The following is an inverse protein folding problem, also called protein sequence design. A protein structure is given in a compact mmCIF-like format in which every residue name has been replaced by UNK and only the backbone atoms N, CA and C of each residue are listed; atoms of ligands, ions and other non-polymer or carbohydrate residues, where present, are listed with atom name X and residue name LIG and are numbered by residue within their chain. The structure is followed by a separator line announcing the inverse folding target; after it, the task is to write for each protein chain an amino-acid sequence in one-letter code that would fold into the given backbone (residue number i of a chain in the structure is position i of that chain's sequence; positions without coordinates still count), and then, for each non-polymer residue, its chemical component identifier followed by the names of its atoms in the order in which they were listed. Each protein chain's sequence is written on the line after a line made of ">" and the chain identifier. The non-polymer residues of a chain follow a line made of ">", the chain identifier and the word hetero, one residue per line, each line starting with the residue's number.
data_IF_923836256394
#
_entry.id   IF_923836256394
#
_cell.length_a   1.000
_cell.length_b   1.000
_cell.length_c   1.000
_cell.angle_alpha   90.00
_cell.angle_beta   90.00
_cell.angle_gamma   90.00
#
_symmetry.space_group_name_H-M   'P 1'
#
loop_
_entity.id
_entity.type
_entity.pdbx_description
1 polymer ?
#
# COMPACT_ATOMS: atom_id res chain seq x y z
N UNK A 1 -9.93 15.95 -17.88
CA UNK A 1 -9.59 14.92 -18.32
C UNK A 1 -9.99 14.10 -19.14
N UNK A 2 -9.30 13.71 -20.44
CA UNK A 2 -9.82 13.50 -22.02
C UNK A 2 -9.26 12.27 -22.12
N UNK A 3 -10.94 11.16 -22.48
CA UNK A 3 -10.10 9.92 -23.27
C UNK A 3 -10.31 9.94 -24.85
N UNK A 4 -9.17 9.68 -25.76
CA UNK A 4 -9.45 9.54 -27.03
C UNK A 4 -9.73 7.90 -27.21
N UNK A 5 -10.29 7.03 -28.15
CA UNK A 5 -10.72 5.81 -27.88
C UNK A 5 -10.47 5.19 -29.24
N UNK A 6 -9.26 4.55 -30.20
CA UNK A 6 -9.31 4.05 -31.69
C UNK A 6 -9.58 2.89 -31.55
N UNK A 7 -10.95 2.94 -32.42
CA UNK A 7 -11.21 1.21 -32.57
C UNK A 7 -12.10 1.06 -33.74
N UNK A 8 -12.45 -0.18 -33.73
CA UNK A 8 -13.40 -0.44 -35.24
C UNK A 8 -14.15 -1.09 -35.01
N UNK A 9 -14.99 -0.42 -34.01
CA UNK A 9 -16.30 -0.74 -33.49
C UNK A 9 -16.71 0.35 -32.35
N UNK A 10 -16.81 1.09 -33.24
CA UNK A 10 -17.08 2.17 -32.00
C UNK A 10 -19.07 2.11 -30.79
N UNK A 11 -19.23 1.48 -31.53
CA UNK A 11 -20.71 0.83 -30.99
C UNK A 11 -20.81 0.48 -29.70
N UNK A 12 -19.27 -0.39 -29.32
CA UNK A 12 -19.58 -1.01 -27.88
C UNK A 12 -19.74 0.38 -26.75
N UNK A 13 -18.86 1.45 -27.71
CA UNK A 13 -18.98 2.27 -26.20
C UNK A 13 -20.41 3.22 -25.95
N UNK A 14 -21.12 3.03 -26.98
CA UNK A 14 -22.75 3.68 -26.95
C UNK A 14 -23.35 3.74 -25.41
N UNK A 15 -23.20 2.44 -24.80
CA UNK A 15 -23.99 1.89 -24.21
C UNK A 15 -23.13 2.27 -22.79
N UNK A 16 -21.88 2.36 -22.55
CA UNK A 16 -21.15 2.36 -21.71
C UNK A 16 -20.67 4.33 -21.04
N UNK A 17 -21.11 5.21 -22.35
CA UNK A 17 -20.84 6.47 -21.94
C UNK A 17 -22.40 7.18 -21.84
N UNK A 18 -23.55 6.57 -21.97
CA UNK A 18 -24.54 6.98 -21.61
C UNK A 18 -25.54 6.63 -20.45
N UNK A 19 -24.77 5.30 -19.66
CA UNK A 19 -25.29 4.95 -18.55
C UNK A 19 -24.58 5.05 -17.41
N UNK A 20 -24.98 5.00 -15.95
CA UNK A 20 -24.51 4.78 -14.53
C UNK A 20 -23.36 6.27 -14.25
N UNK A 21 -22.53 5.73 -13.72
CA UNK A 21 -21.56 7.00 -13.39
C UNK A 21 -20.78 7.73 -14.69
N UNK A 22 -20.75 6.72 -15.05
CA UNK A 22 -19.72 7.51 -16.52
C UNK A 22 -19.87 7.99 -17.10
N UNK A 23 -21.43 7.43 -17.42
CA UNK A 23 -22.46 8.68 -18.29
C UNK A 23 -23.13 9.63 -18.17
N UNK A 24 -23.58 10.15 -16.43
CA UNK A 24 -23.20 11.34 -15.66
C UNK A 24 -22.25 11.97 -14.98
N UNK A 25 -20.79 11.45 -15.29
CA UNK A 25 -19.51 11.94 -15.49
C UNK A 25 -19.31 12.80 -17.10
N UNK A 26 -19.65 11.92 -17.80
CA UNK A 26 -19.62 12.72 -19.17
C UNK A 26 -20.54 13.82 -19.86
N UNK A 27 -21.95 13.44 -18.97
CA UNK A 27 -23.13 14.41 -19.20
C UNK A 27 -22.93 16.20 -18.11
N UNK A 28 -21.80 15.80 -17.31
CA UNK A 28 -21.38 17.14 -16.49
C UNK A 28 -20.16 17.80 -16.87
N UNK A 29 -19.13 16.79 -17.70
CA UNK A 29 -18.24 17.36 -18.21
C UNK A 29 -17.17 17.04 -17.11
N UNK A 30 -17.29 16.25 -16.63
CA UNK A 30 -16.24 15.60 -15.58
C UNK A 30 -15.25 14.92 -16.31
N UNK A 31 -15.14 14.04 -17.70
CA UNK A 31 -14.51 13.43 -17.74
C UNK A 31 -14.80 13.86 -19.62
N UNK A 32 -14.46 13.71 -20.48
CA UNK A 32 -14.36 13.29 -21.80
C UNK A 32 -13.95 12.46 -22.28
N UNK A 33 -14.65 11.85 -23.20
CA UNK A 33 -14.63 10.69 -24.21
C UNK A 33 -15.36 10.66 -25.54
N UNK A 34 -13.84 10.79 -25.83
CA UNK A 34 -14.16 10.87 -27.62
C UNK A 34 -13.66 9.67 -28.04
N UNK A 35 -14.76 9.11 -29.15
CA UNK A 35 -14.25 7.65 -29.68
C UNK A 35 -14.45 7.57 -31.28
N UNK A 36 -13.11 7.43 -31.65
CA UNK A 36 -12.41 7.64 -33.08
C UNK A 36 -12.92 6.37 -33.98
N UNK A 37 -13.42 5.85 -34.97
CA UNK A 37 -13.57 5.24 -35.63
C UNK A 37 -12.35 4.87 -36.84
N UNK A 38 -11.71 3.94 -36.11
CA UNK A 38 -10.58 3.38 -36.92
C UNK A 38 -10.72 3.32 -38.77
N UNK A 39 -11.97 2.93 -38.86
CA UNK A 39 -12.31 2.54 -40.34
C UNK A 39 -12.37 4.10 -41.37
N UNK A 40 -12.43 4.82 -40.39
CA UNK A 40 -12.17 6.49 -41.38
C UNK A 40 -11.00 6.71 -41.93
N UNK A 41 -10.23 5.94 -41.19
CA UNK A 41 -8.49 5.93 -41.65
C UNK A 41 -8.40 5.10 -42.67
N UNK A 42 -9.30 4.47 -43.06
CA UNK A 42 -8.38 3.38 -43.78
C UNK A 42 -8.04 3.60 -44.89
N UNK A 43 -6.96 3.23 -46.09
CA UNK A 43 -6.19 3.74 -47.10
C UNK A 43 -7.76 3.18 -48.20
N UNK A 44 -8.21 2.92 -48.25
CA UNK A 44 -9.21 2.26 -49.46
C UNK A 44 -10.94 2.52 -48.68
N UNK A 45 -11.62 1.98 -50.10
CA UNK A 45 -12.79 2.55 -50.53
C UNK A 45 -13.80 1.51 -49.54
N UNK A 46 -13.24 0.46 -49.12
CA UNK A 46 -13.48 -0.84 -48.34
C UNK A 46 -13.73 -0.31 -47.32
N UNK A 47 -12.66 0.33 -46.50
CA UNK A 47 -12.90 0.52 -44.80
C UNK A 47 -11.96 -0.27 -44.49
N UNK A 48 -10.94 -0.97 -45.18
CA UNK A 48 -9.98 -1.81 -44.60
C UNK A 48 -9.01 -1.44 -43.55
N UNK A 49 -8.69 -2.12 -42.84
CA UNK A 49 -8.01 -1.40 -41.41
C UNK A 49 -6.86 -2.66 -41.22
N UNK A 50 -6.85 -4.00 -41.75
CA UNK A 50 -6.09 -5.68 -41.32
C UNK A 50 -5.76 -5.69 -42.61
N UNK A 51 -4.33 -6.53 -42.17
CA UNK A 51 -4.03 -7.49 -43.78
C UNK A 51 -3.56 -8.69 -42.89
N UNK A 52 -3.02 -9.89 -43.95
CA UNK A 52 -2.46 -11.06 -43.15
C UNK A 52 -0.69 -10.77 -42.87
N UNK A 53 -0.69 -11.53 -41.70
CA UNK A 53 -0.04 -10.92 -41.20
C UNK A 53 1.71 -11.70 -42.05
N UNK A 54 2.61 -11.11 -41.78
CA UNK A 54 3.71 -11.51 -42.39
C UNK A 54 4.57 -13.00 -41.34
N UNK A 55 4.39 -14.37 -42.24
CA UNK A 55 5.03 -15.18 -41.46
C UNK A 55 3.99 -15.97 -41.22
N UNK A 56 2.94 -15.97 -41.17
CA UNK A 56 2.10 -16.80 -41.13
C UNK A 56 0.70 -16.34 -39.96
N UNK A 57 -0.28 -17.04 -40.13
CA UNK A 57 -0.85 -16.44 -38.96
C UNK A 57 -2.74 -15.70 -39.36
N UNK A 58 -2.96 -15.05 -38.74
CA UNK A 58 -3.94 -14.14 -38.86
C UNK A 58 -4.13 -13.23 -39.46
N UNK A 59 -5.38 -11.93 -39.49
CA UNK A 59 -4.93 -10.44 -39.20
C UNK A 59 -4.47 -10.28 -38.79
N UNK A 60 -3.95 -9.04 -39.21
CA UNK A 60 -3.52 -7.58 -38.13
C UNK A 60 -3.55 -6.16 -38.25
N UNK A 61 -3.73 -5.54 -37.18
CA UNK A 61 -4.12 -4.15 -37.63
C UNK A 61 -3.19 -3.06 -38.09
N UNK A 62 -3.40 -2.44 -39.57
CA UNK A 62 -1.85 -1.91 -40.20
C UNK A 62 -1.91 -0.67 -39.67
N UNK A 63 -0.65 -0.76 -39.67
CA UNK A 63 0.21 0.27 -39.30
C UNK A 63 -0.34 1.79 -39.52
N UNK A 64 -0.44 2.05 -40.95
CA UNK A 64 -1.22 3.43 -41.55
C UNK A 64 -2.14 4.07 -41.08
N UNK A 65 -3.46 3.56 -40.79
CA UNK A 65 -4.73 3.94 -40.53
C UNK A 65 -4.98 4.27 -39.17
N UNK A 66 -3.99 3.39 -37.85
CA UNK A 66 -3.69 3.47 -36.56
C UNK A 66 -2.55 4.93 -36.67
N UNK A 67 -1.46 5.36 -37.42
CA UNK A 67 -0.98 6.14 -37.00
C UNK A 67 -1.11 7.37 -37.62
N UNK A 68 -2.40 7.45 -38.67
CA UNK A 68 -3.42 8.61 -39.23
C UNK A 68 -4.40 9.23 -38.13
N UNK A 69 -5.04 7.68 -37.85
CA UNK A 69 -5.84 8.29 -36.28
C UNK A 69 -5.25 8.98 -35.42
N UNK A 70 -4.45 8.11 -34.65
CA UNK A 70 -3.54 8.60 -33.65
C UNK A 70 -3.04 9.91 -33.87
N UNK A 71 -2.29 10.69 -35.02
CA UNK A 71 -2.06 11.88 -35.23
C UNK A 71 -2.98 13.31 -35.64
N UNK A 72 -3.84 12.63 -35.75
CA UNK A 72 -5.31 13.92 -35.84
C UNK A 72 -6.08 13.80 -34.60
N UNK A 73 -5.77 13.27 -33.37
CA UNK A 73 -6.58 13.62 -31.77
C UNK A 73 -4.89 13.34 -31.27
N UNK A 74 -4.27 12.73 -30.98
CA UNK A 74 -2.85 13.34 -30.10
C UNK A 74 -2.92 14.77 -30.00
N UNK A 75 -2.26 14.75 -28.97
CA UNK A 75 -1.75 16.35 -28.56
C UNK A 75 -0.20 16.66 -27.92
N UNK A 76 -0.07 17.56 -28.03
CA UNK A 76 1.26 17.56 -26.70
C UNK A 76 1.09 16.86 -25.42
N UNK A 77 1.52 15.95 -24.96
CA UNK A 77 1.59 15.41 -24.01
C UNK A 77 0.55 14.37 -23.81
N UNK A 78 -0.03 13.86 -24.73
CA UNK A 78 -1.04 12.63 -24.66
C UNK A 78 -0.41 11.42 -24.45
N UNK A 79 -1.12 10.51 -23.57
CA UNK A 79 -0.32 9.41 -23.40
C UNK A 79 -1.02 7.89 -24.24
N UNK A 80 -0.54 7.30 -24.47
CA UNK A 80 -0.56 6.69 -25.76
C UNK A 80 -0.44 5.59 -25.13
N UNK A 81 -1.93 4.52 -25.00
CA UNK A 81 -1.95 3.36 -24.22
C UNK A 81 -2.78 2.27 -25.27
N UNK A 82 -2.12 0.93 -24.95
CA UNK A 82 -2.51 -0.18 -26.23
C UNK A 82 -2.74 -1.20 -24.67
N UNK A 83 -3.95 -1.63 -24.81
CA UNK A 83 -4.58 -2.86 -24.18
C UNK A 83 -4.48 -3.68 -24.83
N UNK A 84 -3.35 -4.50 -23.81
CA UNK A 84 -2.72 -5.92 -24.42
C UNK A 84 -2.20 -6.76 -23.74
N UNK A 85 -2.37 -7.85 -23.73
CA UNK A 85 -2.26 -9.20 -22.82
C UNK A 85 -1.02 -9.17 -22.17
N UNK A 86 0.36 -8.46 -22.72
CA UNK A 86 1.80 -8.50 -22.86
C UNK A 86 2.18 -7.69 -21.83
N UNK A 87 0.88 -6.41 -21.97
CA UNK A 87 1.37 -5.48 -21.14
C UNK A 87 1.38 -5.31 -19.55
N UNK A 88 1.62 -4.55 -19.18
CA UNK A 88 1.82 -4.33 -17.60
C UNK A 88 0.43 -4.69 -17.11
N UNK A 89 0.19 -5.44 -15.75
CA UNK A 89 -1.13 -5.47 -15.09
C UNK A 89 -1.46 -4.17 -14.56
N UNK A 90 -2.46 -4.18 -14.84
CA UNK A 90 -3.45 -3.01 -14.77
C UNK A 90 -3.75 -2.99 -12.84
N UNK A 91 -2.97 -2.26 -12.29
CA UNK A 91 -3.27 -1.92 -10.80
C UNK A 91 -3.49 -0.80 -10.09
N UNK A 92 -4.40 -0.58 -8.88
CA UNK A 92 -4.86 0.57 -8.42
C UNK A 92 -3.77 1.93 -8.63
N UNK A 93 -2.62 1.37 -8.21
CA UNK A 93 -1.18 2.39 -8.44
C UNK A 93 -1.05 3.06 -9.75
N UNK A 94 -1.18 2.12 -10.64
CA UNK A 94 -1.14 2.23 -12.52
C UNK A 94 -2.41 3.38 -12.60
N UNK A 95 -3.52 2.77 -12.53
CA UNK A 95 -4.81 3.82 -12.17
C UNK A 95 -4.53 5.18 -11.61
N UNK A 96 -4.14 5.51 -10.82
CA UNK A 96 -3.74 6.48 -9.88
C UNK A 96 -2.67 7.16 -10.76
N UNK A 97 -1.36 6.87 -11.27
CA UNK A 97 -0.41 7.37 -11.86
C UNK A 97 -1.07 7.80 -13.17
N UNK A 98 -1.90 7.07 -14.47
CA UNK A 98 -2.75 7.61 -15.32
C UNK A 98 -3.31 8.69 -15.03
N UNK A 99 -4.44 9.07 -13.81
CA UNK A 99 -5.10 10.11 -13.46
C UNK A 99 -3.94 11.61 -13.59
N UNK A 100 -2.48 11.31 -13.47
CA UNK A 100 -1.83 12.60 -13.48
C UNK A 100 -2.05 12.85 -15.39
N UNK A 101 -2.27 12.26 -16.28
CA UNK A 101 -2.27 12.37 -17.97
C UNK A 101 -3.58 13.51 -17.68
N UNK A 102 -2.99 14.54 -18.82
CA UNK A 102 -4.32 15.29 -18.85
C UNK A 102 -5.28 14.83 -20.38
N UNK A 103 -4.38 14.13 -21.06
CA UNK A 103 -5.06 13.39 -22.23
C UNK A 103 -4.39 11.78 -22.52
N UNK A 104 -5.43 10.66 -22.46
CA UNK A 104 -4.84 8.81 -22.36
C UNK A 104 -5.75 8.67 -23.61
N UNK A 105 -5.11 8.33 -24.97
CA UNK A 105 -5.16 7.76 -26.00
C UNK A 105 -5.00 6.28 -25.80
N UNK A 106 -6.56 5.67 -26.13
CA UNK A 106 -6.37 4.05 -25.99
C UNK A 106 -6.67 3.61 -27.21
N UNK A 107 -5.83 2.52 -27.27
CA UNK A 107 -5.79 1.85 -29.41
C UNK A 107 -6.37 0.48 -29.10
N UNK A 108 -7.61 0.33 -29.26
CA UNK A 108 -7.97 -0.92 -29.74
C UNK A 108 -7.53 -1.70 -30.34
N UNK A 109 -6.94 -2.96 -29.70
CA UNK A 109 -6.20 -4.25 -30.84
C UNK A 109 -7.61 -4.96 -31.17
N UNK A 110 -7.07 -5.86 -32.11
CA UNK A 110 -8.36 -6.84 -32.59
C UNK A 110 -7.61 -7.72 -33.51
N UNK A 111 -8.32 -9.01 -33.52
CA UNK A 111 -7.85 -10.17 -34.74
C UNK A 111 -6.30 -10.83 -33.89
N UNK A 112 -5.54 -10.89 -34.34
CA UNK A 112 -3.78 -11.08 -33.52
C UNK A 112 -3.76 -10.59 -32.47
N UNK A 113 -3.80 -8.58 -33.04
CA UNK A 113 -3.17 -7.40 -32.59
C UNK A 113 -3.28 -6.35 -33.70
N UNK A 114 -2.30 -5.82 -33.38
CA UNK A 114 -1.77 -4.51 -34.23
C UNK A 114 -0.57 -4.45 -34.32
N UNK A 115 0.15 -3.92 -35.38
CA UNK A 115 1.45 -3.97 -36.27
C UNK A 115 2.62 -3.72 -35.51
N UNK A 116 3.57 -4.49 -34.85
CA UNK A 116 4.55 -4.13 -33.81
C UNK A 116 5.25 -3.13 -34.14
N UNK A 117 5.11 -2.50 -35.32
CA UNK A 117 6.38 -1.22 -35.73
C UNK A 117 5.27 -0.16 -35.41
N UNK A 118 3.87 -0.23 -35.13
CA UNK A 118 3.63 0.86 -34.50
C UNK A 118 3.13 0.98 -32.69
N UNK A 119 3.64 0.07 -32.56
CA UNK A 119 3.43 -0.51 -30.96
C UNK A 119 4.98 0.22 -30.47
N UNK A 120 6.24 0.11 -30.99
CA UNK A 120 7.72 0.34 -30.84
C UNK A 120 7.44 1.73 -31.09
N UNK A 121 6.74 2.83 -32.36
CA UNK A 121 6.97 3.81 -32.64
C UNK A 121 5.89 4.88 -31.67
N UNK A 122 5.13 4.41 -31.43
CA UNK A 122 3.55 5.05 -30.95
C UNK A 122 3.09 5.21 -29.41
N UNK A 123 3.27 3.55 -29.39
CA UNK A 123 2.38 3.15 -27.65
C UNK A 123 3.49 3.75 -26.87
N UNK A 124 3.67 4.62 -25.92
CA UNK A 124 3.53 4.87 -24.13
C UNK A 124 3.70 3.80 -23.65
N UNK A 125 2.75 2.80 -22.83
CA UNK A 125 2.51 2.00 -22.59
C UNK A 125 1.68 0.52 -22.84
N UNK A 126 1.92 -0.37 -22.92
CA UNK A 126 1.00 -1.99 -22.58
C UNK A 126 0.08 -2.09 -21.61
N UNK A 127 -0.86 -2.07 -21.60
CA UNK A 127 -1.75 -2.44 -20.24
C UNK A 127 -2.50 -4.29 -20.39
N UNK A 128 -2.32 -4.77 -19.24
CA UNK A 128 -2.68 -6.00 -19.47
C UNK A 128 -3.95 -6.15 -18.38
N UNK A 129 -5.27 -6.19 -18.14
CA UNK A 129 -6.65 -6.31 -17.42
C UNK A 129 -6.24 -7.59 -17.04
N UNK A 130 -5.60 -8.95 -16.94
CA UNK A 130 -5.36 -9.80 -16.43
C UNK A 130 -4.71 -11.17 -16.97
N UNK A 131 -4.19 -12.08 -16.91
CA UNK A 131 -3.56 -13.25 -17.60
C UNK A 131 -4.87 -14.36 -18.16
N UNK A 132 -5.98 -13.16 -19.47
CA UNK A 132 -6.69 -13.65 -19.82
C UNK A 132 -6.61 -13.50 -21.13
N UNK A 133 -7.23 -13.98 -22.52
CA UNK A 133 -7.47 -13.76 -23.47
C UNK A 133 -8.59 -13.14 -23.83
N UNK A 134 -8.47 -11.94 -24.13
CA UNK A 134 -10.37 -11.32 -25.11
C UNK A 134 -10.30 -11.14 -26.54
N UNK A 135 -11.53 -10.87 -27.50
CA UNK A 135 -11.70 -10.60 -28.60
C UNK A 135 -10.73 -9.36 -29.05
N UNK A 136 -11.06 -8.33 -28.37
CA UNK A 136 -10.16 -7.15 -28.46
C UNK A 136 -10.00 -6.08 -27.50
N UNK A 137 -9.48 -4.83 -27.71
CA UNK A 137 -8.98 -3.95 -26.80
C UNK A 137 -10.20 -3.11 -26.41
N UNK A 138 -11.66 -3.13 -26.62
CA UNK A 138 -12.54 -2.09 -26.83
C UNK A 138 -13.23 -2.73 -24.63
N UNK A 139 -13.43 -3.68 -23.91
CA UNK A 139 -13.60 -4.15 -22.62
C UNK A 139 -12.28 -3.62 -21.81
N UNK A 140 -11.17 -3.85 -22.23
CA UNK A 140 -9.97 -3.27 -21.56
C UNK A 140 -9.78 -2.04 -21.29
N UNK A 141 -10.51 -0.82 -23.01
CA UNK A 141 -10.33 0.52 -22.87
C UNK A 141 -11.67 0.82 -21.75
N UNK A 142 -12.54 0.15 -21.66
CA UNK A 142 -13.94 0.65 -21.21
C UNK A 142 -13.24 0.37 -19.23
N UNK A 143 -12.68 -0.67 -18.88
CA UNK A 143 -11.98 -1.05 -17.81
C UNK A 143 -11.02 0.05 -17.25
N UNK A 144 -10.37 0.70 -18.39
CA UNK A 144 -8.74 1.40 -18.05
C UNK A 144 -10.08 2.78 -17.68
N UNK A 145 -10.61 3.46 -18.46
CA UNK A 145 -11.77 4.96 -18.43
C UNK A 145 -12.33 4.82 -17.06
N UNK A 146 -13.25 3.47 -16.72
CA UNK A 146 -13.93 3.77 -15.37
C UNK A 146 -13.12 3.70 -14.02
N UNK A 147 -12.02 2.70 -14.13
CA UNK A 147 -11.08 2.77 -13.32
C UNK A 147 -10.68 4.44 -12.63
N UNK A 148 -9.93 4.96 -13.62
CA UNK A 148 -9.50 6.09 -13.92
C UNK A 148 -10.52 7.55 -13.39
N UNK A 149 -11.90 7.40 -14.24
CA UNK A 149 -13.03 8.04 -14.02
C UNK A 149 -13.28 7.84 -12.73
N UNK A 150 -13.48 6.98 -11.45
CA UNK A 150 -13.79 7.23 -10.42
C UNK A 150 -12.99 7.78 -9.31
N UNK A 151 -11.51 8.12 -9.87
CA UNK A 151 -10.74 8.79 -9.12
C UNK A 151 -10.94 10.40 -9.55
N UNK A 152 -11.26 11.19 -10.58
CA UNK A 152 -11.94 12.27 -11.22
C UNK A 152 -12.64 12.98 -9.62
N UNK A 153 -12.03 14.27 -9.57
CA UNK A 153 -13.21 15.22 -8.55
C UNK A 153 -14.44 15.01 -8.99
N UNK A 154 -15.55 14.82 -8.12
CA UNK A 154 -17.12 14.82 -8.73
C UNK A 154 -17.77 13.96 -9.66
N UNK A 155 -16.25 13.12 -10.11
CA UNK A 155 -17.74 11.86 -10.30
C UNK A 155 -18.20 10.65 -9.44
N UNK A 156 -17.15 10.33 -8.61
CA UNK A 156 -18.29 9.42 -7.38
C UNK A 156 -18.60 10.48 -6.32
N UNK A 157 -19.78 10.65 -6.05
CA UNK A 157 -20.53 11.03 -5.24
C UNK A 157 -19.70 11.38 -3.35
N UNK A 158 -19.12 10.73 -2.86
CA UNK A 158 -18.44 10.99 -1.60
C UNK A 158 -17.24 10.63 -2.08
N UNK A 159 -15.84 11.35 -2.20
CA UNK A 159 -14.30 11.33 -2.13
C UNK A 159 -13.84 9.75 -1.14
N UNK A 160 -14.20 10.07 -0.08
CA UNK A 160 -13.82 9.00 1.13
C UNK A 160 -14.40 7.49 0.56
N UNK A 161 -15.24 7.87 -0.04
CA UNK A 161 -16.15 5.81 -0.53
C UNK A 161 -14.97 5.34 -1.75
N UNK A 162 -13.77 6.28 -2.48
CA UNK A 162 -12.63 5.79 -3.25
C UNK A 162 -11.19 5.49 -2.13
N UNK A 163 -11.29 6.33 -1.28
CA UNK A 163 -9.96 5.99 -0.31
C UNK A 163 -10.25 4.63 0.39
N UNK A 164 -11.55 4.47 0.92
CA UNK A 164 -11.95 3.18 1.44
C UNK A 164 -12.01 1.59 0.89
N UNK A 165 -12.21 1.95 -0.68
CA UNK A 165 -11.98 0.92 -1.45
C UNK A 165 -11.32 -0.30 -1.24
N UNK A 166 -11.69 -1.35 -1.45
CA UNK A 166 -10.63 -2.40 -2.07
C UNK A 166 -9.18 -1.83 -2.89
N UNK A 167 -7.90 -2.47 -2.34
CA UNK A 167 -6.64 -2.07 -2.99
C UNK A 167 -6.42 -0.60 -2.68
N UNK A 168 -7.54 0.22 -2.63
CA UNK A 168 -6.39 1.43 -2.09
C UNK A 168 -5.80 1.64 -0.95
N UNK A 169 -6.06 1.17 -0.38
CA UNK A 169 -4.85 1.23 1.11
C UNK A 169 -4.03 -0.13 1.41
N UNK A 170 -4.34 -0.91 -0.24
CA UNK A 170 -3.39 -2.21 -0.36
C UNK A 170 -4.25 -3.58 0.58
N UNK A 171 -5.27 -3.37 1.19
CA UNK A 171 -6.26 -4.09 1.77
C UNK A 171 -7.86 -4.80 0.89
N UNK A 172 -8.25 -5.47 1.19
CA UNK A 172 -9.76 -5.93 0.63
C UNK A 172 -11.02 -5.04 1.53
N UNK A 173 -11.93 -4.96 1.34
CA UNK A 173 -12.78 -4.07 1.53
C UNK A 173 -14.32 -5.56 3.21
N UNK A 174 -14.97 -4.46 3.58
CA UNK A 174 -15.59 -5.18 4.55
C UNK A 174 -16.77 -5.54 4.14
N UNK A 175 -17.09 -6.59 4.74
CA UNK A 175 -18.63 -7.07 4.64
C UNK A 175 -19.67 -6.14 5.04
N UNK A 176 -20.51 -5.62 3.32
CA UNK A 176 -21.54 -4.59 3.32
C UNK A 176 -23.14 -5.60 3.69
N UNK A 177 -23.78 -4.84 3.95
CA UNK A 177 -24.79 -5.24 5.07
C UNK A 177 -26.00 -4.26 4.56
N UNK A 178 -27.23 -4.63 4.34
CA UNK A 178 -28.52 -3.80 4.23
C UNK A 178 -29.91 -3.69 4.80
N UNK A 179 -30.80 -3.09 4.51
CA UNK A 179 -32.30 -3.97 5.32
C UNK A 179 -33.10 -4.92 4.17
N UNK A 180 -33.29 -5.93 4.85
CA UNK A 180 -33.90 -5.29 6.32
C UNK A 180 -32.94 -6.38 7.19
N UNK A 181 -33.07 -6.20 8.76
CA UNK A 181 -31.70 -6.37 9.69
C UNK A 181 -31.84 -8.12 9.89
N UNK A 182 -33.16 -8.68 9.17
CA UNK A 182 -32.81 -10.43 9.23
C UNK A 182 -33.61 -10.51 8.07
N UNK A 183 -32.41 -11.61 7.39
CA UNK A 183 -33.03 -12.01 6.44
C UNK A 183 -32.64 -13.68 6.57
N UNK A 184 -33.59 -14.77 6.15
CA UNK A 184 -33.73 -15.76 6.26
C UNK A 184 -32.99 -16.34 7.40
N UNK A 185 -33.21 -16.24 8.72
CA UNK A 185 -32.56 -16.07 10.00
C UNK A 185 -31.25 -15.47 10.20
N UNK A 186 -30.53 -15.08 8.87
CA UNK A 186 -29.53 -14.30 9.27
C UNK A 186 -29.47 -13.29 9.28
N UNK A 187 -29.23 -12.48 10.81
CA UNK A 187 -28.96 -10.81 11.34
C UNK A 187 -27.68 -10.24 10.90
N UNK A 188 -27.99 -8.73 10.86
CA UNK A 188 -26.76 -8.40 10.54
C UNK A 188 -26.03 -8.03 11.89
N UNK A 189 -24.74 -8.20 11.41
CA UNK A 189 -23.74 -7.54 12.53
C UNK A 189 -24.03 -6.74 13.93
N UNK A 190 -24.18 -7.11 15.09
CA UNK A 190 -24.93 -6.22 16.31
C UNK A 190 -24.38 -4.76 15.98
N UNK A 191 -22.79 -5.05 15.58
CA UNK A 191 -21.90 -3.50 15.75
C UNK A 191 -22.18 -2.26 14.51
N UNK A 192 -23.11 -2.83 13.31
CA UNK A 192 -23.80 -2.43 12.71
C UNK A 192 -25.07 -1.53 12.61
N UNK A 193 -25.95 -2.40 13.96
CA UNK A 193 -26.81 -1.94 14.19
C UNK A 193 -26.95 -1.03 15.41
N UNK A 194 -25.99 -0.96 16.36
CA UNK A 194 -25.81 -0.22 17.37
C UNK A 194 -26.25 1.12 17.67
N UNK A 195 -25.86 1.91 16.70
CA UNK A 195 -25.99 3.04 16.25
C UNK A 195 -24.82 3.86 16.99
N UNK A 196 -23.63 2.90 17.29
CA UNK A 196 -22.27 2.91 17.87
C UNK A 196 -20.62 3.50 16.35
N UNK A 197 -20.68 4.89 16.01
CA UNK A 197 -20.01 4.57 14.52
C UNK A 197 -18.25 4.09 15.12
N UNK A 198 -18.47 4.30 16.22
CA UNK A 198 -16.94 3.67 16.65
C UNK A 198 -16.95 2.12 16.43
N UNK A 199 -17.68 1.49 17.03
CA UNK A 199 -17.84 -0.46 17.03
C UNK A 199 -17.65 -0.43 15.68
N UNK A 200 -18.65 0.30 15.13
CA UNK A 200 -18.90 0.04 13.47
C UNK A 200 -17.73 0.00 12.62
N UNK A 201 -16.61 1.09 13.03
CA UNK A 201 -15.56 1.83 12.35
C UNK A 201 -14.14 0.03 12.65
N UNK A 202 -14.23 -0.04 14.05
CA UNK A 202 -13.48 -0.79 14.30
C UNK A 202 -14.57 -2.10 13.77
N UNK A 203 -14.97 -2.69 13.94
CA UNK A 203 -15.93 -3.97 13.37
C UNK A 203 -15.29 -3.82 11.78
N UNK A 204 -15.76 -2.76 10.97
CA UNK A 204 -15.03 -2.46 9.83
C UNK A 204 -13.62 -3.09 9.52
N UNK A 205 -13.00 -2.52 10.22
CA UNK A 205 -11.69 -2.67 10.02
C UNK A 205 -11.10 -4.28 10.25
N UNK A 206 -11.55 -4.73 11.20
CA UNK A 206 -11.64 -5.91 11.47
C UNK A 206 -11.74 -7.13 10.15
N UNK A 207 -12.62 -6.56 9.85
CA UNK A 207 -13.29 -7.62 9.06
C UNK A 207 -12.85 -7.48 7.60
N UNK A 208 -11.89 -6.46 6.98
CA UNK A 208 -11.23 -6.23 6.07
C UNK A 208 -10.44 -6.89 6.36
N UNK A 209 -9.78 -6.87 7.34
CA UNK A 209 -8.06 -7.56 7.79
C UNK A 209 -8.59 -9.42 7.71
N UNK A 210 -9.53 -9.89 8.33
CA UNK A 210 -10.02 -11.31 8.34
C UNK A 210 -10.66 -11.69 6.61
N UNK A 211 -10.56 -11.01 6.09
CA UNK A 211 -11.18 -11.03 4.57
C UNK A 211 -10.25 -11.02 3.41
N UNK A 212 -8.84 -10.01 3.79
CA UNK A 212 -7.93 -10.10 3.17
C UNK A 212 -6.89 -11.68 3.44
N UNK A 213 -7.07 -11.49 4.71
CA UNK A 213 -5.91 -13.20 5.26
C UNK A 213 -6.49 -14.23 4.89
N UNK A 214 -8.03 -14.32 4.28
CA UNK A 214 -8.46 -15.67 4.05
C UNK A 214 -8.77 -15.31 2.31
N UNK A 215 -8.80 -14.46 2.12
CA UNK A 215 -8.40 -14.22 0.55
C UNK A 215 -7.45 -13.99 -0.87
N UNK A 216 -7.24 -13.15 -0.27
CA UNK A 216 -5.87 -11.97 -0.41
C UNK A 216 -4.73 -11.75 -0.06
N UNK A 217 -3.64 -13.25 0.93
CA UNK A 217 -3.15 -12.74 1.93
C UNK A 217 -1.85 -11.89 1.34
N UNK A 218 -1.34 -12.41 0.15
CA UNK A 218 -0.37 -11.71 -0.35
C UNK A 218 -0.42 -9.73 -0.55
N UNK A 219 -1.78 -9.52 -0.48
CA UNK A 219 -2.11 -8.37 -0.33
C UNK A 219 -1.20 -7.62 0.64
N UNK A 220 -0.87 -8.80 1.91
CA UNK A 220 -0.11 -7.91 2.67
C UNK A 220 1.48 -7.45 2.51
N UNK A 221 1.91 -7.73 1.62
CA UNK A 221 3.63 -7.59 0.91
C UNK A 221 3.01 -6.10 0.86
N UNK A 222 2.51 -5.90 0.50
CA UNK A 222 2.15 -3.52 0.60
C UNK A 222 1.16 -3.18 1.16
N UNK A 223 0.78 -3.92 2.20
CA UNK A 223 -0.54 -3.42 3.14
C UNK A 223 0.38 -2.58 4.17
N UNK A 224 -0.37 -1.43 4.87
CA UNK A 224 -0.02 -0.89 6.54
C UNK A 224 -0.80 -1.69 7.56
N UNK A 225 -0.24 -2.61 8.05
CA UNK A 225 -1.68 -3.46 8.90
C UNK A 225 -1.73 -2.55 10.40
N UNK A 226 -1.29 -1.22 10.51
CA UNK A 226 -1.34 -0.56 11.94
C UNK A 226 -3.38 -0.40 11.73
N UNK A 227 -3.71 0.72 11.23
CA UNK A 227 -5.15 0.36 11.02
C UNK A 227 -5.59 -0.65 11.68
N UNK A 228 -5.21 -1.65 11.29
CA UNK A 228 -6.35 -2.65 11.05
C UNK A 228 -6.19 -3.87 12.55
N UNK A 229 -5.05 -3.55 13.82
CA UNK A 229 -4.64 -3.77 14.52
C UNK A 229 -5.59 -3.01 15.71
N UNK A 230 -6.35 -3.81 16.87
CA UNK A 230 -7.19 -3.06 17.74
C UNK A 230 -6.39 -2.62 19.07
N UNK A 231 -5.27 -3.58 19.31
CA UNK A 231 -4.16 -3.60 20.47
C UNK A 231 -3.23 -2.86 20.10
N UNK A 232 -2.39 -2.02 21.49
CA UNK A 232 -1.22 -1.36 21.22
C UNK A 232 0.24 -2.08 20.68
N UNK A 233 0.66 -1.26 19.58
CA UNK A 233 2.08 -1.32 18.67
C UNK A 233 3.31 -0.89 19.80
N UNK A 234 4.16 -1.50 20.01
CA UNK A 234 5.18 -0.84 20.73
C UNK A 234 6.31 -1.25 20.45
N UNK A 235 7.13 -0.22 20.78
CA UNK A 235 8.68 -0.37 20.57
C UNK A 235 9.37 -0.51 21.51
N UNK A 236 10.49 -1.52 21.57
CA UNK A 236 11.12 -1.52 22.47
C UNK A 236 12.95 -0.96 22.19
N UNK A 237 13.99 -0.30 22.55
CA UNK A 237 14.89 -0.13 22.52
C UNK A 237 16.10 -0.75 23.33
N UNK A 238 16.41 -2.11 23.91
CA UNK A 238 17.35 -2.51 24.75
C UNK A 238 18.89 -1.69 24.34
N UNK A 239 19.60 -1.13 25.03
CA UNK A 239 20.76 -0.57 25.95
C UNK A 239 21.31 -1.84 26.29
N UNK A 240 20.25 -2.71 27.41
CA UNK A 240 21.19 -3.74 27.73
C UNK A 240 20.37 -5.31 27.77
N UNK A 241 20.55 -5.99 27.97
CA UNK A 241 21.80 -6.93 27.53
C UNK A 241 22.24 -7.01 26.02
N UNK A 242 23.36 -6.15 25.54
CA UNK A 242 23.55 -5.86 24.06
C UNK A 242 24.97 -6.22 23.66
N UNK A 243 25.79 -6.64 22.83
CA UNK A 243 26.62 -7.28 22.39
C UNK A 243 27.79 -5.82 21.98
N UNK A 244 29.12 -6.15 22.49
CA UNK A 244 29.80 -5.13 21.60
C UNK A 244 30.74 -6.08 20.25
N UNK A 245 31.66 -5.44 20.03
CA UNK A 245 32.16 -6.20 18.36
C UNK A 245 32.82 -7.07 18.59
N UNK A 246 33.30 -7.49 19.95
CA UNK A 246 33.99 -8.72 20.53
C UNK A 246 32.56 -9.98 20.91
N UNK A 247 31.71 -9.69 20.92
CA UNK A 247 30.42 -11.07 21.33
C UNK A 247 30.03 -10.57 22.56
N UNK A 248 30.77 -9.58 23.60
CA UNK A 248 30.68 -9.54 24.89
C UNK A 248 29.41 -8.90 24.71
N UNK A 249 28.45 -9.49 26.33
CA UNK A 249 27.44 -8.62 26.57
C UNK A 249 28.21 -7.28 27.42
N UNK A 250 27.50 -6.75 27.41
CA UNK A 250 27.27 -4.94 27.75
C UNK A 250 26.66 -3.98 27.82
N UNK A 251 26.54 -3.15 28.75
CA UNK A 251 25.70 -2.14 28.42
C UNK A 251 25.88 -0.57 27.61
N UNK A 252 25.11 -0.28 26.04
CA UNK A 252 25.58 0.87 25.23
C UNK A 252 25.30 1.88 26.25
N UNK A 253 25.14 3.08 25.12
CA UNK A 253 24.97 3.97 25.45
C UNK A 253 23.98 4.67 24.92
N UNK A 254 22.89 5.52 26.04
CA UNK A 254 21.46 6.37 24.89
C UNK A 254 21.95 6.97 24.48
N UNK A 255 21.46 7.33 23.25
CA UNK A 255 22.09 8.93 22.65
C UNK A 255 20.91 9.80 22.61
N UNK A 256 21.22 11.20 22.42
CA UNK A 256 20.12 12.22 21.84
C UNK A 256 19.21 11.65 20.53
N UNK A 257 20.08 11.16 19.79
CA UNK A 257 19.65 11.31 18.48
C UNK A 257 19.09 10.07 18.23
N UNK A 258 19.38 8.96 18.90
CA UNK A 258 18.67 7.45 19.24
C UNK A 258 17.03 7.91 19.37
N UNK A 259 16.82 8.92 20.95
CA UNK A 259 15.65 8.84 21.31
C UNK A 259 14.98 9.93 19.87
N UNK A 260 15.31 11.19 19.44
CA UNK A 260 15.01 12.16 18.46
C UNK A 260 14.64 11.06 17.17
N UNK A 261 14.90 10.55 16.49
CA UNK A 261 14.80 10.32 15.16
C UNK A 261 13.26 8.64 15.82
N UNK A 262 13.89 7.77 16.26
CA UNK A 262 13.00 7.08 16.89
C UNK A 262 11.92 7.07 17.21
N UNK A 263 11.41 8.26 17.93
CA UNK A 263 10.90 8.59 18.34
C UNK A 263 9.49 9.19 17.26
N UNK A 264 10.59 9.95 16.37
CA UNK A 264 9.71 10.17 15.34
C UNK A 264 9.01 9.01 14.39
N UNK A 265 9.67 8.29 14.11
CA UNK A 265 9.35 7.18 13.50
C UNK A 265 8.43 6.25 14.09
N UNK A 266 8.30 5.72 15.04
CA UNK A 266 7.45 5.93 15.63
C UNK A 266 6.22 6.46 15.94
N UNK A 267 6.15 7.79 15.84
CA UNK A 267 4.67 8.80 15.37
C UNK A 267 4.49 9.04 14.17
N UNK A 268 5.11 8.63 13.16
CA UNK A 268 4.89 8.33 11.82
C UNK A 268 4.10 7.08 11.55
N UNK A 269 4.39 6.24 11.93
CA UNK A 269 4.11 4.70 11.78
C UNK A 269 3.04 4.14 13.46
N UNK A 270 2.17 5.23 14.17
CA UNK A 270 1.72 4.92 14.83
C UNK A 270 1.62 3.67 16.05
N UNK A 271 3.11 3.93 16.42
CA UNK A 271 3.68 2.99 17.09
C UNK A 271 3.27 4.01 18.71
N UNK A 272 2.50 3.24 19.72
CA UNK A 272 1.54 3.87 20.89
C UNK A 272 2.42 4.50 21.89
N UNK A 273 3.86 3.69 22.14
CA UNK A 273 4.64 4.25 22.92
C UNK A 273 5.97 3.31 22.39
N UNK A 274 6.98 4.60 22.49
CA UNK A 274 8.90 4.21 22.57
C UNK A 274 9.90 3.76 23.85
N UNK A 275 9.60 2.45 24.13
CA UNK A 275 10.42 1.83 25.19
C UNK A 275 11.81 1.84 24.87
N UNK A 276 12.56 2.44 25.83
CA UNK A 276 14.56 2.27 26.30
C UNK A 276 14.36 1.71 27.50
N UNK A 277 15.11 1.14 27.13
CA UNK A 277 15.83 0.03 28.23
C UNK A 277 17.07 0.18 28.35
N UNK A 278 17.74 0.62 29.72
CA UNK A 278 18.71 0.52 30.36
C UNK A 278 18.90 0.70 31.62
N UNK A 279 19.88 -0.20 32.63
CA UNK A 279 19.84 -0.49 33.46
C UNK A 279 20.63 1.09 34.18
N UNK A 280 21.21 1.49 33.24
CA UNK A 280 22.03 2.50 34.43
C UNK A 280 21.16 3.76 34.51
N UNK A 281 20.69 3.93 35.94
CA UNK A 281 20.02 5.10 36.18
C UNK A 281 20.35 6.45 35.59
N UNK A 282 21.53 6.95 35.58
CA UNK A 282 22.14 8.02 35.15
C UNK A 282 21.74 8.24 33.31
N UNK A 283 21.64 7.36 32.61
CA UNK A 283 20.85 7.43 31.59
C UNK A 283 19.24 7.50 31.31
N UNK A 284 18.80 6.90 32.47
CA UNK A 284 17.19 6.81 32.38
C UNK A 284 16.96 8.82 32.91
N UNK A 285 17.39 9.00 33.43
CA UNK A 285 17.64 10.15 34.31
C UNK A 285 17.28 11.27 33.03
N UNK A 286 18.76 11.04 32.18
CA UNK A 286 19.10 12.19 31.19
C UNK A 286 17.37 11.94 30.06
N UNK A 287 16.95 10.92 29.23
CA UNK A 287 16.16 9.99 28.48
C UNK A 287 14.82 11.42 29.25
N UNK A 288 14.68 11.46 30.87
CA UNK A 288 13.12 11.80 31.36
C UNK A 288 13.49 13.68 31.07
N UNK A 289 15.10 13.99 30.98
CA UNK A 289 14.64 14.80 31.26
C UNK A 289 14.65 15.67 29.61
N UNK A 290 15.09 14.58 28.98
CA UNK A 290 15.23 15.02 27.27
C UNK A 290 13.82 15.37 27.23
N UNK A 291 13.04 14.64 27.57
CA UNK A 291 11.49 14.42 26.94
C UNK A 291 10.93 15.64 27.67
N UNK A 292 11.64 15.47 29.30
CA UNK A 292 10.48 16.86 29.68
C UNK A 292 11.06 18.47 29.08
N UNK A 293 12.39 18.15 28.73
CA UNK A 293 12.35 19.80 28.07
C UNK A 293 11.69 20.27 26.93
N UNK A 294 11.39 18.63 26.07
CA UNK A 294 10.52 19.36 25.20
C UNK A 294 8.82 19.55 25.17
N UNK A 295 8.32 18.88 25.84
CA UNK A 295 7.19 19.07 26.36
C UNK A 295 6.73 20.59 26.94
N UNK A 296 8.19 21.60 27.92
CA UNK A 296 7.90 22.92 28.24
C UNK A 296 8.19 23.45 26.84
N UNK A 297 9.21 23.64 25.96
CA UNK A 297 9.08 23.75 25.03
C UNK A 297 7.68 23.80 24.03
N UNK A 298 6.76 22.73 23.82
CA UNK A 298 5.86 23.17 23.46
C UNK A 298 4.66 23.74 24.10
N UNK A 299 4.44 23.80 25.56
CA UNK A 299 3.80 24.98 26.22
C UNK A 299 4.37 26.16 26.32
N UNK A 300 5.65 26.31 25.61
CA UNK A 300 5.85 27.98 25.12
C UNK A 300 6.05 28.16 23.49
N UNK A 301 4.76 27.66 23.06
CA UNK A 301 4.89 27.50 21.51
C UNK A 301 6.26 26.79 20.32
N UNK A 302 6.72 26.52 20.98
CA UNK A 302 8.13 26.01 20.39
C UNK A 302 8.09 24.77 19.85
N UNK A 303 8.33 24.62 18.69
CA UNK A 303 8.36 23.35 17.61
C UNK A 303 6.82 21.96 18.21
N UNK A 304 6.16 22.08 17.85
CA UNK A 304 4.94 20.96 18.77
C UNK A 304 5.19 19.74 18.75
N UNK A 305 5.06 19.90 16.85
CA UNK A 305 5.23 18.60 16.83
C UNK A 305 6.78 17.50 17.15
N UNK A 306 7.79 17.79 17.65
CA UNK A 306 8.67 17.29 17.77
C UNK A 306 8.09 16.82 19.52
N UNK A 307 7.29 17.77 20.39
CA UNK A 307 6.99 17.16 21.80
C UNK A 307 6.45 16.29 21.57
N UNK A 308 5.21 16.13 20.50
CA UNK A 308 4.42 15.17 20.79
C UNK A 308 5.02 13.67 20.32
N UNK A 309 6.35 13.49 19.68
CA UNK A 309 7.18 12.48 19.30
C UNK A 309 7.63 11.79 20.29
N UNK A 310 8.24 12.73 21.38
CA UNK A 310 9.10 12.27 22.03
C UNK A 310 8.24 12.14 23.75
N UNK A 311 6.80 12.08 23.92
CA UNK A 311 5.94 11.90 24.56
C UNK A 311 5.41 10.45 24.46
N UNK A 312 5.86 9.75 23.68
CA UNK A 312 6.19 8.02 23.02
C UNK A 312 6.76 7.28 24.32
N UNK A 313 7.89 8.84 24.66
CA UNK A 313 8.99 7.83 25.43
C UNK A 313 8.68 7.11 26.72
N UNK A 314 9.47 6.02 26.84
CA UNK A 314 9.08 5.15 28.64
C UNK A 314 10.35 4.78 28.30
N UNK A 315 11.18 5.23 30.13
CA UNK A 315 12.12 4.34 30.62
C UNK A 315 11.72 3.02 30.81
N UNK A 316 12.95 2.23 31.08
CA UNK A 316 13.00 1.06 32.07
C UNK A 316 14.16 0.10 32.57
N UNK A 317 14.45 -0.51 33.88
CA UNK A 317 15.75 -0.55 33.86
C UNK A 317 15.61 -2.09 33.06
N UNK A 318 14.91 -2.98 32.68
CA UNK A 318 15.42 -3.78 32.13
C UNK A 318 13.91 -4.13 31.51
N UNK A 319 14.68 -5.61 30.04
CA UNK A 319 13.16 -6.25 29.43
C UNK A 319 11.93 -6.33 29.97
N UNK A 320 12.23 -7.12 30.98
CA UNK A 320 11.14 -7.70 31.80
C UNK A 320 10.26 -6.54 32.33
N UNK A 321 10.93 -5.36 33.08
CA UNK A 321 9.87 -4.29 33.85
C UNK A 321 8.87 -3.76 32.61
N UNK A 322 9.57 -3.69 30.92
CA UNK A 322 9.04 -3.03 30.38
C UNK A 322 7.87 -3.90 29.56
N UNK A 323 7.95 -5.16 29.52
CA UNK A 323 7.30 -6.27 29.20
C UNK A 323 6.03 -6.31 30.17
N UNK A 324 5.98 -6.56 31.41
CA UNK A 324 5.07 -6.35 32.47
C UNK A 324 4.46 -5.00 32.15
N UNK A 325 5.03 -4.14 32.12
CA UNK A 325 3.99 -2.69 32.24
C UNK A 325 3.52 -2.69 31.12
N UNK A 326 3.58 -3.29 29.51
CA UNK A 326 2.86 -3.39 28.56
C UNK A 326 1.50 -4.35 28.47
N UNK A 327 2.15 -5.60 29.24
CA UNK A 327 1.27 -6.44 29.74
C UNK A 327 -0.31 -6.06 30.52
N UNK A 328 0.53 -5.18 31.90
CA UNK A 328 -0.08 -4.62 32.76
C UNK A 328 -1.30 -3.35 31.96
N UNK A 329 -0.77 -2.48 31.18
CA UNK A 329 -1.32 -1.45 30.34
C UNK A 329 -2.53 -2.52 29.51
N UNK A 330 -2.25 -3.28 28.63
CA UNK A 330 -2.94 -3.56 27.91
C UNK A 330 -4.36 -4.93 28.15
N UNK A 331 -3.70 -5.35 29.47
CA UNK A 331 -4.33 -6.76 30.37
C UNK A 331 -4.22 -7.76 29.46
N UNK A 332 -3.10 -7.72 28.57
CA UNK A 332 -2.78 -8.84 27.78
C UNK A 332 -1.69 -9.09 27.59
N UNK A 333 -0.63 -10.24 27.34
CA UNK A 333 0.52 -10.51 27.13
C UNK A 333 1.42 -9.90 25.66
N UNK A 334 2.37 -9.23 25.66
CA UNK A 334 2.12 -8.61 24.31
C UNK A 334 3.41 -10.15 23.39
N UNK A 335 3.10 -10.21 21.85
CA UNK A 335 3.83 -11.12 21.06
C UNK A 335 4.96 -9.83 20.84
N UNK A 336 6.11 -10.70 21.27
CA UNK A 336 7.17 -10.07 21.38
C UNK A 336 8.46 -10.35 20.27
N UNK A 337 8.81 -9.78 19.24
CA UNK A 337 9.26 -9.52 18.18
C UNK A 337 10.81 -8.98 17.89
N UNK A 338 11.71 -9.56 17.97
CA UNK A 338 12.78 -9.22 17.92
C UNK A 338 13.60 -9.77 16.69
N UNK A 339 14.20 -8.14 16.28
CA UNK A 339 15.06 -8.10 15.40
C UNK A 339 16.56 -7.85 15.25
N UNK A 340 17.54 -8.32 14.10
CA UNK A 340 18.82 -9.23 14.26
C UNK A 340 19.30 -8.59 12.77
N UNK A 341 20.45 -8.14 12.99
CA UNK A 341 21.44 -8.45 11.42
C UNK A 341 21.72 -9.72 11.09
N UNK A 342 22.21 -10.85 12.00
CA UNK A 342 22.43 -12.03 12.33
C UNK A 342 21.31 -13.22 11.31
N UNK A 343 21.39 -13.97 10.69
CA UNK A 343 20.59 -14.86 10.13
C UNK A 343 20.60 -15.90 11.20
N UNK A 344 19.37 -15.95 11.62
CA UNK A 344 18.61 -16.68 12.66
C UNK A 344 17.58 -18.11 11.97
N UNK A 345 18.45 -19.02 12.34
CA UNK A 345 17.21 -19.97 11.86
C UNK A 345 15.78 -20.10 12.29
N UNK A 346 14.89 -20.12 11.44
CA UNK A 346 13.28 -20.06 11.90
C UNK A 346 12.87 -18.60 12.51
N UNK A 347 13.86 -17.65 11.64
CA UNK A 347 13.33 -16.05 11.22
C UNK A 347 12.55 -16.06 10.30
N UNK A 348 11.33 -15.06 10.20
CA UNK A 348 9.89 -14.91 9.80
C UNK A 348 9.78 -13.90 8.64
N UNK A 349 9.60 -14.37 7.52
CA UNK A 349 9.47 -12.76 6.99
C UNK A 349 8.27 -11.97 7.26
N UNK A 350 8.77 -10.93 6.99
CA UNK A 350 7.83 -9.54 7.22
C UNK A 350 6.56 -10.05 6.67
N UNK A 351 6.39 -10.54 5.83
CA UNK A 351 4.45 -11.12 5.56
C UNK A 351 4.13 -12.09 6.36
N UNK A 352 4.53 -12.63 7.00
CA UNK A 352 4.11 -13.79 8.21
C UNK A 352 4.08 -13.34 9.40
N UNK A 353 4.79 -12.48 9.58
CA UNK A 353 4.55 -11.71 10.63
C UNK A 353 3.59 -10.91 10.58
N UNK A 354 3.33 -10.21 9.85
CA UNK A 354 1.59 -9.21 9.00
C UNK A 354 0.38 -10.50 9.65
N UNK A 355 1.01 -11.43 8.92
CA UNK A 355 -0.34 -12.44 8.79
C UNK A 355 -1.02 -12.75 10.67
N UNK A 356 0.55 -12.66 11.37
CA UNK A 356 0.08 -13.38 12.75
C UNK A 356 0.04 -12.42 13.51
N UNK A 357 0.08 -10.93 13.38
CA UNK A 357 -0.12 -9.87 14.13
C UNK A 357 -1.67 -9.51 13.70
N UNK A 358 -2.13 -9.41 12.36
CA UNK A 358 -3.73 -9.69 11.91
C UNK A 358 -4.47 -10.93 12.81
N UNK A 359 -4.01 -11.99 12.57
CA UNK A 359 -4.39 -12.73 13.19
C UNK A 359 -4.78 -13.64 14.72
N UNK A 360 -3.86 -12.87 15.21
CA UNK A 360 -3.92 -13.01 16.88
C UNK A 360 -4.29 -12.03 17.20
N UNK A 361 -4.39 -10.56 16.84
CA UNK A 361 -4.54 -8.79 17.42
C UNK A 361 -4.04 -9.28 18.71
N UNK A 362 -2.96 -9.36 19.33
CA UNK A 362 -2.57 -9.23 20.53
C UNK A 362 -2.04 -7.74 20.49
N UNK A 363 -1.21 -7.63 21.70
CA UNK A 363 -0.58 -6.49 21.39
C UNK A 363 0.88 -6.63 21.24
N UNK A 364 1.42 -5.66 20.64
CA UNK A 364 2.70 -6.29 19.99
C UNK A 364 3.97 -5.28 20.17
N UNK A 365 5.15 -6.01 20.56
CA UNK A 365 6.44 -5.85 20.66
C UNK A 365 7.46 -5.61 19.94
N UNK A 366 7.84 -4.50 19.35
CA UNK A 366 9.05 -4.79 18.20
C UNK A 366 10.42 -4.54 19.70
N UNK A 367 11.46 -5.74 19.64
CA UNK A 367 12.49 -5.60 20.37
C UNK A 367 13.89 -5.06 19.43
N UNK A 368 14.16 -4.35 19.74
CA UNK A 368 15.71 -3.33 18.95
C UNK A 368 17.09 -4.38 19.81
N UNK A 369 18.54 -3.86 19.47
CA UNK A 369 19.16 -4.05 20.27
C UNK A 369 20.04 -2.91 19.47
N UNK A 370 20.66 -2.34 20.42
CA UNK A 370 22.16 -1.44 19.94
C UNK A 370 23.42 -1.92 19.87
N UNK A 371 24.45 -1.44 19.50
CA UNK A 371 25.87 -1.71 19.22
C UNK A 371 25.51 -2.84 18.56
N UNK A 372 25.78 -4.12 18.76
CA UNK A 372 26.24 -4.88 17.71
C UNK A 372 25.18 -5.61 17.48
N UNK A 373 23.81 -5.79 18.62
CA UNK A 373 23.02 -6.46 18.65
C UNK A 373 22.50 -7.37 19.66
N UNK A 374 21.13 -8.04 20.05
CA UNK A 374 21.01 -8.38 21.36
C UNK A 374 22.18 -9.73 21.42
N UNK A 375 22.16 -9.70 22.97
CA UNK A 375 22.14 -10.66 23.85
C UNK A 375 21.85 -11.98 23.47
N UNK A 376 22.19 -13.04 23.90
CA UNK A 376 21.24 -14.26 23.73
C UNK A 376 20.14 -14.69 24.65
N UNK A 377 20.47 -14.43 25.71
CA UNK A 377 19.21 -14.52 26.78
C UNK A 377 18.39 -13.21 26.33
N UNK A 378 18.43 -12.24 25.52
CA UNK A 378 17.19 -11.49 25.29
C UNK A 378 16.24 -12.66 24.42
N UNK A 379 16.87 -13.24 23.88
CA UNK A 379 15.38 -14.30 23.00
C UNK A 379 14.86 -15.30 23.83
N UNK A 380 15.14 -15.72 25.40
CA UNK A 380 14.87 -16.10 25.83
C UNK A 380 12.83 -15.34 26.41
N UNK A 381 13.15 -14.13 25.94
CA UNK A 381 11.87 -12.97 26.28
C UNK A 381 10.96 -13.00 24.77
N UNK A 382 11.58 -13.56 23.59
CA UNK A 382 10.95 -13.68 22.62
C UNK A 382 9.95 -14.54 21.79
N UNK A 383 9.04 -14.16 21.22
CA UNK A 383 8.01 -15.56 20.25
C UNK A 383 8.31 -15.71 19.04
N UNK A 384 8.48 -14.56 18.71
CA UNK A 384 9.21 -14.69 16.78
C UNK A 384 10.27 -13.49 16.14
N UNK A 385 11.32 -13.99 15.87
CA UNK A 385 12.39 -13.42 15.36
C UNK A 385 12.04 -12.96 13.67
N UNK A 386 11.87 -11.78 13.30
CA UNK A 386 12.33 -11.17 12.33
C UNK A 386 13.49 -11.91 11.30
N UNK A 387 13.49 -11.79 10.17
CA UNK A 387 14.52 -11.63 8.88
C UNK A 387 15.80 -10.37 8.92
N UNK A 388 16.50 -10.81 9.08
CA UNK A 388 17.48 -9.64 8.74
C UNK A 388 17.12 -8.63 7.87
N UNK A 389 17.59 -7.43 8.01
CA UNK A 389 17.27 -6.68 6.66
C UNK A 389 18.45 -6.34 5.57
N UNK A 390 17.88 -7.02 4.79
CA UNK A 390 19.06 -7.37 3.40
C UNK A 390 18.88 -6.29 2.70
N UNK A 391 19.81 -5.78 1.36
CA UNK A 391 19.62 -4.88 0.25
C UNK A 391 21.16 -5.29 -0.41
N UNK A 392 21.20 -5.01 -1.43
CA UNK A 392 22.39 -4.92 -2.76
C UNK A 392 22.46 -6.31 -3.05
N UNK A 393 24.54 -5.65 -3.28
CA UNK A 393 24.65 -7.00 -3.86
C UNK A 393 25.66 -7.84 -2.97
N UNK A 394 26.21 -7.85 -1.78
CA UNK A 394 26.81 -8.29 -1.01
C UNK A 394 25.90 -8.22 0.83
N UNK A 395 27.24 -8.74 1.41
CA UNK A 395 26.61 -9.15 2.80
C UNK A 395 26.45 -7.78 3.71
N UNK A 396 26.52 -7.14 3.92
CA UNK A 396 26.52 -5.93 4.69
C UNK A 396 25.56 -5.34 4.70
N UNK A 397 24.52 -5.83 6.34
CA UNK A 397 23.44 -5.33 6.31
C UNK A 397 23.39 -4.63 7.66
N UNK A 398 24.91 -4.27 8.49
CA UNK A 398 25.09 -3.17 9.96
C UNK A 398 24.24 -2.26 9.58
N UNK A 399 22.88 -1.68 9.57
CA UNK A 399 22.72 -0.40 9.86
C UNK A 399 22.43 0.07 10.83
N UNK A 400 22.57 1.53 11.27
CA UNK A 400 22.58 1.98 12.20
C UNK A 400 21.05 1.61 12.95
N UNK A 401 20.73 1.78 14.69
CA UNK A 401 19.49 0.97 14.54
C UNK A 401 18.31 2.25 14.91
N UNK A 402 18.40 3.28 14.47
CA UNK A 402 17.48 4.31 13.74
C UNK A 402 16.73 4.18 12.35
N UNK A 403 17.89 3.54 11.24
CA UNK A 403 17.65 3.30 10.03
C UNK A 403 17.00 1.77 10.21
N UNK A 404 17.29 1.00 10.29
CA UNK A 404 16.78 -0.36 10.79
C UNK A 404 15.49 -0.14 11.79
N UNK A 405 14.85 0.51 12.55
CA UNK A 405 13.49 0.85 13.05
C UNK A 405 12.47 1.84 11.97
N UNK A 406 13.21 2.96 11.39
CA UNK A 406 12.29 2.96 10.31
C UNK A 406 12.26 2.27 8.98
N UNK A 407 13.16 1.73 8.63
CA UNK A 407 12.89 0.33 7.56
C UNK A 407 11.79 -0.87 7.65
N UNK A 408 11.96 -1.25 9.30
CA UNK A 408 11.10 -2.43 10.11
C UNK A 408 9.52 -1.40 10.28
N UNK A 409 9.24 -0.18 10.76
CA UNK A 409 8.37 -0.03 10.68
C UNK A 409 7.30 0.17 9.54
N UNK A 410 8.55 0.66 8.76
CA UNK A 410 7.68 0.91 6.90
C UNK A 410 7.23 -0.41 6.83
N UNK A 411 8.29 -1.28 6.49
CA UNK A 411 7.94 -2.60 6.23
C UNK A 411 6.48 -3.11 6.62
N UNK A 412 6.22 -3.19 7.83
CA UNK A 412 5.25 -3.19 8.64
C UNK A 412 3.69 -2.64 8.82
N UNK A 413 3.84 -1.17 8.27
CA UNK A 413 3.06 -0.08 8.74
C UNK A 413 2.87 0.91 8.13
N UNK A 414 3.67 1.03 7.10
CA UNK A 414 3.69 1.79 5.61
C UNK A 414 3.00 1.12 4.57
N UNK A 415 2.03 1.83 4.42
CA UNK A 415 1.00 1.62 3.10
C UNK A 415 1.25 2.42 2.16
N UNK A 416 1.51 1.50 1.19
CA UNK A 416 2.06 2.62 -0.65
C UNK A 416 3.43 3.51 -0.41
#
# INVERSE_FOLDING_TARGET
>A
MHFSVVTAFPEYFEAFLNMSIIGRAVKEAKIEVEIVNLRDYASNRYGQIDDYSYGGGGMVIMPEPLYKALEDIKSAGSCVVYPSPQGVVLTQDLVEALTKKDHIVLICGHYEGIDERFVEKCVDLEISIGDYVLTGGELPAMIIIDAISRLIPGVVGKEEAVSEDSFYKGMLDYPHYTRPVNWQGLGVPKELTSGNHQEAATWRRREAATRTLRRRPDLLSRAGIRPYLTKGVYLMLAHYPVLNKSGNVVTSAVTGLDLHDISRSCMTFGVDKFLVVTPLRSQREMVSKIAGHWQKAHEMGLNPLRAEALNLLKVFGSIDSGLAWIEKKEREKPLVVATTAKQVKGALPYLELKRIALEKDVPLCILFGTSWGLADEVFDHVDLVLKPIMGGNGEYNHLSVRSAVAVVLDRLFGWR
#
